data_IF_133097543171
#
_entry.id   IF_133097543171
#
_cell.length_a   1.000
_cell.length_b   1.000
_cell.length_c   1.000
_cell.angle_alpha   90.00
_cell.angle_beta   90.00
_cell.angle_gamma   90.00
#
_symmetry.space_group_name_H-M   'P 1'
#
loop_
_entity.id
_entity.type
_entity.pdbx_description
1 polymer ?
#
# COMPACT_ATOMS: atom_id res chain seq x y z
N UNK A 1 -11.48 25.28 -43.69
CA UNK A 1 -10.70 25.00 -42.14
C UNK A 1 -11.26 23.69 -41.57
N UNK A 2 -9.95 23.18 -41.96
CA UNK A 2 -9.57 21.22 -41.33
C UNK A 2 -9.41 21.06 -39.96
N UNK A 3 -10.59 20.39 -39.41
CA UNK A 3 -10.61 20.12 -38.00
C UNK A 3 -9.36 19.50 -37.65
N UNK A 4 -8.79 20.31 -36.11
CA UNK A 4 -7.87 19.43 -35.59
C UNK A 4 -7.51 17.87 -34.78
N UNK A 5 -6.78 16.97 -35.90
CA UNK A 5 -6.87 15.49 -35.44
C UNK A 5 -6.04 15.32 -34.22
N UNK A 6 -6.73 15.75 -33.18
CA UNK A 6 -5.83 15.27 -31.55
C UNK A 6 -7.25 14.99 -30.58
N UNK A 7 -8.59 14.70 -30.98
CA UNK A 7 -9.48 13.63 -30.37
C UNK A 7 -9.09 12.47 -30.64
N UNK A 8 -8.23 11.51 -30.08
CA UNK A 8 -7.89 10.25 -29.71
C UNK A 8 -9.36 9.14 -30.40
N UNK A 9 -9.11 8.90 -31.42
CA UNK A 9 -9.94 8.12 -31.31
C UNK A 9 -9.73 6.86 -30.89
N UNK A 10 -9.95 6.51 -29.77
CA UNK A 10 -9.52 5.11 -28.54
C UNK A 10 -10.72 4.71 -29.36
N UNK A 11 -10.08 3.47 -29.61
CA UNK A 11 -11.07 1.98 -30.20
C UNK A 11 -11.72 1.67 -28.89
N UNK A 12 -12.90 1.80 -29.29
CA UNK A 12 -13.93 1.43 -28.56
C UNK A 12 -13.83 -0.41 -28.99
N UNK A 13 -12.95 -1.32 -27.61
CA UNK A 13 -12.92 -2.80 -27.56
C UNK A 13 -11.78 -3.18 -26.86
N UNK A 14 -12.28 -2.62 -25.39
CA UNK A 14 -11.84 -3.57 -23.85
C UNK A 14 -11.93 -2.11 -22.62
N UNK A 15 -12.76 -2.53 -22.17
CA UNK A 15 -13.17 -1.56 -20.94
C UNK A 15 -11.86 -1.98 -19.76
N UNK A 16 -10.89 -1.73 -19.88
CA UNK A 16 -9.65 -1.61 -19.11
C UNK A 16 -10.04 -1.21 -18.00
N UNK A 17 -9.58 -2.10 -16.79
CA UNK A 17 -9.63 -1.56 -15.37
C UNK A 17 -8.37 -1.09 -14.75
N UNK A 18 -8.45 0.08 -14.65
CA UNK A 18 -7.15 0.75 -14.04
C UNK A 18 -7.59 0.76 -12.13
N UNK A 19 -5.96 0.58 -12.22
CA UNK A 19 -5.51 1.08 -10.53
C UNK A 19 -4.38 1.62 -10.58
N UNK A 20 -4.49 2.20 -9.03
CA UNK A 20 -3.28 3.15 -8.96
C UNK A 20 -2.83 2.56 -7.34
N UNK A 21 -1.36 1.99 -7.31
CA UNK A 21 -0.49 1.54 -6.46
C UNK A 21 0.96 2.48 -6.14
N UNK A 22 1.09 2.88 -4.96
CA UNK A 22 1.94 2.42 -4.46
C UNK A 22 3.30 1.55 -3.14
N UNK A 23 4.35 1.87 -3.44
CA UNK A 23 5.17 1.30 -2.09
C UNK A 23 6.28 1.99 -1.27
N UNK A 24 5.76 2.05 0.07
CA UNK A 24 6.73 2.71 0.88
C UNK A 24 7.14 1.41 2.13
N UNK A 25 8.51 1.69 2.56
CA UNK A 25 9.24 0.75 2.82
C UNK A 25 8.25 -0.65 3.41
N UNK A 26 7.67 -1.20 2.10
CA UNK A 26 7.30 -2.47 2.22
C UNK A 26 5.89 -2.86 2.40
N UNK A 27 5.19 -1.04 3.17
CA UNK A 27 3.85 -1.14 3.00
C UNK A 27 3.48 -1.14 1.74
N UNK A 28 2.29 -1.35 1.25
CA UNK A 28 1.45 -1.27 -0.39
C UNK A 28 0.33 -0.50 -0.31
N UNK A 29 -0.40 0.44 -0.70
CA UNK A 29 -1.47 0.77 -0.78
C UNK A 29 -1.86 1.03 -2.27
N UNK A 30 -2.88 0.31 -2.40
CA UNK A 30 -3.70 0.32 -4.01
C UNK A 30 -5.36 0.92 -3.25
N UNK A 31 -5.55 1.44 -4.64
CA UNK A 31 -6.87 1.91 -5.48
C UNK A 31 -7.88 0.27 -5.45
N UNK A 32 -9.33 0.77 -5.39
CA UNK A 32 -10.10 0.19 -6.22
C UNK A 32 -9.66 -0.14 -7.73
N UNK A 33 -9.64 -0.57 -8.47
CA UNK A 33 -9.79 -0.75 -9.57
C UNK A 33 -11.10 -0.11 -10.28
N UNK A 34 -11.04 0.93 -11.53
CA UNK A 34 -11.76 2.14 -12.05
C UNK A 34 -12.02 2.02 -13.62
N UNK A 35 -12.80 1.82 -14.23
CA UNK A 35 -12.97 2.13 -15.38
C UNK A 35 -12.84 3.63 -16.02
N UNK A 36 -12.91 3.95 -14.93
CA UNK A 36 -12.75 5.85 -15.38
C UNK A 36 -10.93 6.31 -15.19
N UNK A 37 -10.86 6.46 -15.84
CA UNK A 37 -9.57 7.36 -16.37
C UNK A 37 -9.04 8.14 -15.19
N UNK A 38 -10.01 9.37 -15.14
CA UNK A 38 -9.88 10.64 -14.21
C UNK A 38 -9.85 10.16 -12.79
N UNK A 39 -11.14 9.17 -12.20
CA UNK A 39 -10.79 8.95 -11.03
C UNK A 39 -9.08 8.08 -10.58
N UNK A 40 -8.78 7.41 -11.32
CA UNK A 40 -7.37 6.81 -11.18
C UNK A 40 -6.25 7.11 -11.17
N UNK A 41 -6.35 9.06 -12.27
CA UNK A 41 -4.92 10.01 -11.96
C UNK A 41 -5.34 10.63 -10.46
N UNK A 42 -6.56 11.05 -10.45
CA UNK A 42 -6.80 11.57 -8.88
C UNK A 42 -6.35 10.58 -7.69
N UNK A 43 -6.81 9.60 -7.84
CA UNK A 43 -6.13 8.39 -7.35
C UNK A 43 -4.71 8.76 -7.17
N UNK A 44 -3.95 8.43 -8.28
CA UNK A 44 -2.67 8.64 -8.10
C UNK A 44 -1.63 9.77 -7.66
N UNK A 45 -2.82 10.83 -7.93
CA UNK A 45 -2.09 12.22 -7.49
C UNK A 45 -2.25 12.24 -5.72
N UNK A 46 -3.51 11.43 -5.08
CA UNK A 46 -3.56 11.09 -3.94
C UNK A 46 -2.50 10.57 -3.18
N UNK A 47 -2.09 9.43 -4.25
CA UNK A 47 -1.08 8.74 -3.35
C UNK A 47 0.37 8.67 -3.25
N UNK A 48 0.18 9.87 -4.70
CA UNK A 48 2.06 10.49 -4.29
C UNK A 48 2.04 11.20 -4.13
N UNK A 49 1.27 12.45 -3.44
CA UNK A 49 1.38 13.10 -2.82
C UNK A 49 1.63 12.59 -0.91
N UNK A 50 0.52 11.66 -0.58
CA UNK A 50 1.05 10.86 0.40
C UNK A 50 2.27 10.28 0.27
N UNK A 51 3.24 9.70 -0.56
CA UNK A 51 4.17 9.75 -0.58
C UNK A 51 5.09 10.26 -0.21
N UNK A 52 5.45 11.53 -0.94
CA UNK A 52 5.83 12.60 -0.83
C UNK A 52 5.87 13.46 0.50
N UNK A 53 4.78 13.63 1.14
CA UNK A 53 4.66 14.20 2.28
C UNK A 53 5.38 13.28 3.67
N UNK A 54 5.44 11.71 3.20
CA UNK A 54 5.73 10.81 3.90
C UNK A 54 7.56 11.28 4.16
N UNK A 55 7.82 10.99 3.02
CA UNK A 55 9.20 10.87 3.24
C UNK A 55 9.79 12.24 3.35
N UNK A 56 9.36 13.39 2.90
CA UNK A 56 9.61 14.66 3.23
C UNK A 56 9.96 14.76 5.10
N UNK A 57 8.64 14.30 5.82
CA UNK A 57 8.60 14.24 7.01
C UNK A 57 9.48 13.41 7.33
N UNK A 58 9.74 11.77 6.84
CA UNK A 58 10.69 11.07 7.73
C UNK A 58 12.32 11.29 7.37
N UNK A 59 12.51 12.53 6.44
CA UNK A 59 13.60 13.15 6.55
C UNK A 59 13.69 13.95 7.53
N UNK A 60 13.35 15.17 7.21
CA UNK A 60 13.12 16.08 8.17
C UNK A 60 13.21 15.66 9.94
N UNK A 61 12.55 14.55 10.11
CA UNK A 61 12.98 13.65 11.38
C UNK A 61 13.74 12.95 11.74
N UNK A 62 14.85 12.82 11.13
CA UNK A 62 15.96 11.95 11.06
C UNK A 62 15.61 10.39 10.95
N UNK A 63 14.67 10.62 9.92
CA UNK A 63 14.07 8.66 10.12
C UNK A 63 13.66 8.22 10.96
N UNK A 64 12.85 8.69 11.88
CA UNK A 64 12.02 8.26 12.88
C UNK A 64 11.21 7.37 12.81
N UNK A 65 10.94 6.50 14.01
CA UNK A 65 10.31 6.11 13.91
C UNK A 65 9.42 5.60 12.55
N UNK A 66 8.93 4.79 11.77
CA UNK A 66 8.33 4.59 9.97
C UNK A 66 6.59 4.58 10.83
N UNK A 67 5.90 4.06 11.45
CA UNK A 67 4.61 3.76 11.55
C UNK A 67 4.23 4.90 12.06
N UNK A 68 4.90 5.94 12.77
CA UNK A 68 4.66 7.08 13.69
C UNK A 68 4.73 8.08 12.63
N UNK A 69 5.43 8.06 11.47
CA UNK A 69 5.69 9.37 10.50
C UNK A 69 4.33 8.62 9.17
N UNK A 70 4.34 7.71 9.09
CA UNK A 70 3.24 7.13 8.36
C UNK A 70 1.82 7.66 8.94
N UNK A 71 1.70 7.61 9.85
CA UNK A 71 0.42 7.83 10.61
C UNK A 71 -0.02 9.40 10.78
N UNK A 72 1.17 10.25 10.48
CA UNK A 72 0.90 11.34 10.81
C UNK A 72 0.89 12.34 9.29
N UNK A 73 1.68 11.26 8.37
CA UNK A 73 1.34 11.92 6.51
C UNK A 73 0.02 11.24 6.32
N UNK A 74 -0.53 10.46 7.02
CA UNK A 74 -1.90 9.42 6.47
C UNK A 74 -2.92 10.76 7.06
N UNK A 75 -2.93 11.49 8.31
CA UNK A 75 -3.38 12.30 9.23
C UNK A 75 -3.49 13.12 8.13
N UNK A 76 -2.34 14.03 7.76
CA UNK A 76 -2.14 15.41 7.15
C UNK A 76 -3.02 15.26 5.83
N UNK A 77 -2.94 13.75 4.59
CA UNK A 77 -3.48 13.65 3.75
C UNK A 77 -5.13 13.77 4.02
N UNK A 78 -5.28 13.14 4.61
CA UNK A 78 -7.13 13.14 5.24
C UNK A 78 -7.51 14.47 5.58
N UNK A 79 -6.32 15.25 6.58
CA UNK A 79 -7.14 16.90 6.29
C UNK A 79 -7.10 17.64 5.13
N UNK A 80 -5.91 17.67 3.81
CA UNK A 80 -6.51 18.07 3.04
C UNK A 80 -7.26 17.25 1.79
N UNK A 81 -8.10 16.52 2.06
CA UNK A 81 -8.75 15.49 1.22
C UNK A 81 -7.94 15.00 -0.05
N UNK A 82 -6.58 14.66 0.56
CA UNK A 82 -5.87 14.01 -0.79
C UNK A 82 -5.84 12.32 -0.01
N UNK A 83 -6.69 11.65 0.17
CA UNK A 83 -7.32 10.38 0.98
C UNK A 83 -7.92 9.44 -0.34
N UNK A 84 -7.38 8.40 -0.40
CA UNK A 84 -8.11 7.04 -1.31
C UNK A 84 -9.23 6.64 -0.64
N UNK A 85 -10.23 6.91 -0.66
CA UNK A 85 -11.23 6.31 0.29
C UNK A 85 -11.11 4.57 -0.62
N UNK A 86 -11.26 3.75 0.59
CA UNK A 86 -11.24 2.56 0.16
C UNK A 86 -10.06 1.59 -0.22
N UNK A 87 -8.77 2.48 -0.41
CA UNK A 87 -7.42 1.95 -0.11
C UNK A 87 -7.17 0.54 0.00
N UNK A 88 -7.01 -0.32 -0.35
CA UNK A 88 -6.43 -1.60 0.20
C UNK A 88 -4.81 -1.96 0.65
N UNK A 89 -4.34 -2.11 2.45
CA UNK A 89 -2.87 -1.68 2.20
C UNK A 89 -2.50 -3.45 2.54
N UNK A 90 -1.55 -3.33 2.70
CA UNK A 90 -0.42 -4.66 3.02
C UNK A 90 0.59 -4.20 3.24
N UNK A 91 1.52 -5.37 4.09
CA UNK A 91 2.76 -5.16 4.26
C UNK A 91 3.45 -6.50 3.06
N UNK A 92 4.73 -6.24 2.83
CA UNK A 92 5.07 -7.18 1.93
C UNK A 92 6.87 -6.60 2.41
N UNK A 93 7.67 -7.87 2.97
CA UNK A 93 9.28 -8.32 3.15
C UNK A 93 9.45 -9.26 2.05
N UNK A 94 10.80 -9.03 1.55
CA UNK A 94 11.77 -10.39 0.83
C UNK A 94 12.33 -11.00 2.51
N UNK A 95 12.55 -12.14 2.69
CA UNK A 95 13.19 -12.83 4.00
C UNK A 95 13.82 -13.91 3.22
N UNK A 96 14.87 -14.25 4.38
CA UNK A 96 15.77 -15.41 3.93
C UNK A 96 15.90 -16.28 5.03
N UNK A 97 14.70 -17.31 5.06
CA UNK A 97 15.15 -18.06 6.23
C UNK A 97 16.06 -19.46 6.27
N UNK A 98 16.62 -19.67 4.83
CA UNK A 98 17.42 -20.35 4.79
C UNK A 98 18.60 -19.56 3.89
N UNK A 99 20.09 -19.79 4.18
CA UNK A 99 20.97 -19.17 2.71
C UNK A 99 20.42 -19.69 1.49
N UNK A 100 20.21 -18.38 0.76
CA UNK A 100 19.89 -18.64 -0.77
C UNK A 100 18.55 -18.68 -1.19
N UNK A 101 17.60 -18.73 0.21
CA UNK A 101 16.68 -19.01 0.09
C UNK A 101 15.55 -17.95 -0.16
N UNK A 102 15.37 -16.95 -1.08
CA UNK A 102 14.75 -16.02 -1.08
C UNK A 102 13.27 -16.08 -0.77
N UNK A 103 12.55 -15.66 0.18
CA UNK A 103 10.82 -15.66 0.33
C UNK A 103 10.22 -14.37 0.49
N UNK A 104 9.17 -13.99 -0.44
CA UNK A 104 8.17 -13.03 -0.24
C UNK A 104 7.38 -13.26 0.51
N UNK A 105 7.56 -12.67 1.50
CA UNK A 105 6.37 -12.39 2.73
C UNK A 105 5.07 -11.37 2.65
N UNK A 106 4.18 -11.44 2.93
CA UNK A 106 2.83 -10.68 2.28
C UNK A 106 2.45 -10.88 3.58
N UNK A 107 1.70 -10.40 3.63
CA UNK A 107 0.61 -10.22 5.38
C UNK A 107 -1.10 -9.83 4.27
N UNK A 108 -2.09 -10.35 4.90
CA UNK A 108 -3.42 -9.87 4.07
C UNK A 108 -3.67 -8.48 3.83
N UNK A 109 -4.01 -8.29 3.02
CA UNK A 109 -4.80 -7.13 2.45
C UNK A 109 -5.63 -6.50 3.66
N UNK A 110 -5.55 -5.38 3.85
CA UNK A 110 -6.65 -4.59 5.28
C UNK A 110 -7.65 -3.18 4.20
N UNK A 111 -7.93 -2.81 5.44
CA UNK A 111 -8.88 -1.65 4.35
C UNK A 111 -8.62 -0.83 5.37
N UNK A 112 -8.17 -0.75 5.91
CA UNK A 112 -7.36 0.75 7.08
C UNK A 112 -5.98 0.03 7.33
N UNK A 113 -5.39 1.36 7.40
CA UNK A 113 -3.83 1.70 7.71
C UNK A 113 -3.27 1.14 9.02
N UNK A 114 -4.65 0.99 10.14
CA UNK A 114 -3.69 0.85 11.53
C UNK A 114 -4.07 -0.28 11.61
N UNK A 115 -4.55 -1.50 10.39
CA UNK A 115 -4.52 -2.67 10.97
C UNK A 115 -3.34 -3.18 10.22
N UNK A 116 -3.21 -2.65 9.14
CA UNK A 116 -1.62 -2.79 8.18
C UNK A 116 -0.57 -2.82 9.05
N UNK A 117 -0.50 -1.34 9.55
CA UNK A 117 0.64 -1.25 10.96
C UNK A 117 0.93 -1.88 12.10
N UNK A 118 -0.24 -2.71 12.11
CA UNK A 118 -0.69 -3.62 13.41
C UNK A 118 0.57 -4.77 13.07
N UNK A 119 0.02 -5.07 11.85
CA UNK A 119 0.43 -6.76 11.03
C UNK A 119 1.80 -6.45 10.55
N UNK A 120 2.13 -5.73 9.72
CA UNK A 120 3.47 -4.81 10.08
C UNK A 120 4.23 -4.87 11.44
N UNK A 121 4.33 -4.44 12.34
CA UNK A 121 4.68 -4.58 13.32
C UNK A 121 4.94 -5.95 14.24
N UNK A 122 3.58 -6.64 14.02
CA UNK A 122 4.07 -7.94 14.03
C UNK A 122 4.72 -9.15 13.61
N UNK A 123 4.69 -9.04 12.13
CA UNK A 123 5.89 -9.43 11.19
C UNK A 123 7.43 -9.29 11.29
N UNK A 124 7.70 -7.74 11.73
CA UNK A 124 8.42 -7.63 11.79
C UNK A 124 9.65 -7.86 13.74
N UNK A 125 8.64 -7.79 14.50
CA UNK A 125 8.77 -8.38 16.17
C UNK A 125 9.22 -10.13 15.35
N UNK A 126 8.50 -10.81 14.74
CA UNK A 126 8.97 -12.13 14.04
C UNK A 126 9.90 -12.19 13.81
N UNK A 127 10.69 -11.51 12.71
CA UNK A 127 11.85 -11.50 12.00
C UNK A 127 12.95 -10.82 13.05
N UNK A 128 12.86 -9.88 13.92
CA UNK A 128 13.47 -9.58 14.86
C UNK A 128 14.71 -10.23 15.65
N UNK A 129 13.29 -11.08 15.83
CA UNK A 129 13.58 -12.35 16.98
C UNK A 129 14.04 -14.02 16.37
N UNK A 130 13.99 -13.45 14.74
CA UNK A 130 14.95 -15.01 13.89
C UNK A 130 13.81 -16.48 14.15
N UNK A 131 12.34 -15.47 13.83
CA UNK A 131 11.52 -16.57 13.47
C UNK A 131 11.55 -17.26 12.46
N UNK A 132 11.51 -19.12 12.76
CA UNK A 132 11.35 -19.78 11.86
C UNK A 132 10.45 -19.69 10.96
N UNK A 133 10.47 -20.14 8.99
CA UNK A 133 9.23 -19.77 8.26
C UNK A 133 8.04 -20.05 9.00
N UNK A 134 7.94 -21.58 9.64
CA UNK A 134 6.57 -21.97 10.24
C UNK A 134 6.04 -21.06 10.97
N UNK A 135 6.67 -20.73 11.82
CA UNK A 135 5.79 -19.44 12.94
C UNK A 135 5.69 -18.09 11.91
N UNK A 136 5.96 -17.54 11.36
CA UNK A 136 6.04 -16.40 10.10
C UNK A 136 4.80 -16.71 9.17
N UNK A 137 4.63 -18.45 8.58
CA UNK A 137 3.38 -18.65 8.13
C UNK A 137 1.66 -18.19 9.08
N UNK A 138 2.28 -19.26 10.31
CA UNK A 138 0.83 -19.19 11.48
C UNK A 138 1.12 -17.93 11.85
N UNK A 139 1.57 -17.06 11.66
CA UNK A 139 1.07 -15.88 12.24
C UNK A 139 -0.06 -14.56 10.91
N UNK A 140 0.82 -15.42 9.25
CA UNK A 140 0.02 -14.91 9.01
C UNK A 140 -1.47 -15.71 8.82
N UNK A 141 -1.80 -16.61 8.69
CA UNK A 141 -3.02 -17.09 8.56
C UNK A 141 -3.55 -16.72 9.89
N UNK A 142 -3.04 -16.60 10.89
CA UNK A 142 -4.05 -15.64 11.94
C UNK A 142 -4.43 -14.52 11.84
N UNK A 143 -3.35 -13.68 11.06
CA UNK A 143 -3.81 -12.22 10.36
C UNK A 143 -4.83 -12.48 9.45
N UNK A 144 -4.74 -13.69 8.82
CA UNK A 144 -6.19 -13.70 7.62
C UNK A 144 -7.70 -14.06 8.68
N UNK A 145 -7.53 -14.51 9.14
CA UNK A 145 -8.93 -15.42 10.43
C UNK A 145 -9.46 -13.96 10.93
N UNK A 146 -8.15 -13.18 11.37
CA UNK A 146 -8.69 -11.59 11.83
C UNK A 146 -9.27 -10.86 11.39
N UNK A 147 -9.09 -10.75 9.81
CA UNK A 147 -9.76 -9.91 8.87
C UNK A 147 -10.44 -10.80 7.91
N UNK A 148 -11.04 -12.00 8.03
CA UNK A 148 -12.46 -12.65 7.50
C UNK A 148 -13.40 -12.20 8.94
N UNK A 149 -12.92 -12.31 10.14
CA UNK A 149 -13.95 -11.76 11.44
C UNK A 149 -14.17 -10.49 11.40
N UNK A 150 -14.01 -9.85 10.38
CA UNK A 150 -14.33 -8.06 10.69
C UNK A 150 -14.61 -7.92 9.66
N UNK A 151 -15.21 -8.91 8.17
CA UNK A 151 -16.53 -8.17 7.26
C UNK A 151 -17.43 -8.55 7.76
#
# INVERSE_FOLDING_TARGET
ASKPRHLCRGSSRMKGYWRTQIQMCGIHIRTFSSTQMVTVAESHLALVSLKETFFARWKENGMADFDDVLRAAAAEARSQKMYCPGAMHWFEKVVEPEPGVKWRLTTPCTRDLESTLVNRSEVLALLNRGAPKQELLRAIERMRERERGRK
#
